data_IF_295154569647
#
_entry.id   IF_295154569647
#
_cell.length_a   1.000
_cell.length_b   1.000
_cell.length_c   1.000
_cell.angle_alpha   90.00
_cell.angle_beta   90.00
_cell.angle_gamma   90.00
#
_symmetry.space_group_name_H-M   'P 1'
#
loop_
_entity.id
_entity.type
_entity.pdbx_description
1 polymer ?
#
# COMPACT_ATOMS: atom_id res chain seq x y z
N UNK A 1 -2.19 -5.95 -15.16
CA UNK A 1 -1.92 -7.40 -14.19
C UNK A 1 -2.80 -7.55 -13.44
N UNK A 2 -2.89 -6.68 -11.99
CA UNK A 2 -4.30 -6.97 -11.56
C UNK A 2 -5.77 -8.01 -12.13
N UNK A 3 -6.36 -6.84 -12.76
CA UNK A 3 -7.61 -7.85 -13.19
C UNK A 3 -7.23 -9.24 -13.92
N UNK A 4 -6.19 -9.20 -14.78
CA UNK A 4 -5.54 -10.27 -15.52
C UNK A 4 -5.16 -11.55 -15.06
N UNK A 5 -5.03 -11.30 -14.25
CA UNK A 5 -4.22 -12.65 -13.14
C UNK A 5 -4.77 -12.26 -11.92
N UNK A 6 -6.03 -13.10 -11.76
CA UNK A 6 -6.92 -12.62 -10.08
C UNK A 6 -6.37 -13.66 -9.18
N UNK A 7 -5.61 -14.81 -9.42
CA UNK A 7 -5.44 -16.45 -8.95
C UNK A 7 -3.91 -15.44 -8.37
N UNK A 8 -3.02 -14.99 -8.64
CA UNK A 8 -1.71 -14.09 -8.31
C UNK A 8 -1.94 -13.32 -7.04
N UNK A 9 -1.63 -13.28 -5.80
CA UNK A 9 -1.07 -12.60 -5.25
C UNK A 9 -0.17 -11.00 -5.61
N UNK A 10 -0.82 -9.87 -4.85
CA UNK A 10 -0.54 -8.49 -5.13
C UNK A 10 0.94 -8.51 -5.03
N UNK A 11 1.56 -9.15 -3.92
CA UNK A 11 3.24 -9.51 -3.70
C UNK A 11 3.50 -10.56 -4.87
N UNK A 12 3.32 -11.27 -5.41
CA UNK A 12 3.88 -12.25 -6.58
C UNK A 12 3.62 -11.17 -7.33
N UNK A 13 2.90 -10.39 -8.41
CA UNK A 13 2.65 -9.45 -8.90
C UNK A 13 3.91 -8.38 -8.90
N UNK A 14 3.70 -8.04 -7.59
CA UNK A 14 4.91 -6.51 -7.72
C UNK A 14 6.25 -7.32 -7.74
N UNK A 15 6.78 -8.51 -7.45
CA UNK A 15 8.03 -9.13 -7.74
C UNK A 15 8.01 -9.45 -9.16
N UNK A 16 7.19 -9.93 -10.01
CA UNK A 16 7.53 -10.43 -10.96
C UNK A 16 7.35 -8.60 -12.09
N UNK A 17 7.50 -7.56 -11.27
CA UNK A 17 8.02 -6.16 -11.89
C UNK A 17 8.72 -5.58 -11.32
N UNK A 18 9.28 -5.87 -10.30
CA UNK A 18 10.22 -5.51 -9.66
C UNK A 18 11.98 -6.92 -9.94
N UNK A 19 12.69 -6.06 -10.51
CA UNK A 19 14.16 -6.75 -11.21
C UNK A 19 14.91 -6.54 -9.75
N UNK A 20 16.56 -7.03 -9.78
CA UNK A 20 17.31 -6.79 -8.77
C UNK A 20 18.12 -5.53 -9.74
N UNK A 21 17.92 -4.25 -8.30
CA UNK A 21 18.75 -2.78 -9.22
C UNK A 21 18.17 -2.29 -10.08
N UNK A 22 16.43 -2.86 -10.51
CA UNK A 22 15.83 -1.83 -11.64
C UNK A 22 15.05 -0.82 -11.22
N UNK A 23 14.54 0.33 -11.56
CA UNK A 23 14.31 1.58 -11.56
C UNK A 23 12.71 0.91 -10.62
N UNK A 24 12.09 0.11 -10.81
CA UNK A 24 10.98 -0.08 -9.89
C UNK A 24 11.46 -0.62 -8.32
N UNK A 25 12.81 -1.37 -8.27
CA UNK A 25 13.28 -1.74 -6.78
C UNK A 25 13.65 -0.01 -6.17
N UNK A 26 13.95 0.41 -7.14
CA UNK A 26 14.84 2.12 -6.65
C UNK A 26 13.56 2.45 -6.01
N UNK A 27 12.30 2.40 -6.92
CA UNK A 27 10.90 3.22 -6.19
C UNK A 27 10.74 2.29 -4.65
N UNK A 28 10.80 1.17 -5.22
CA UNK A 28 10.18 0.50 -3.50
C UNK A 28 11.22 0.66 -2.93
N UNK A 29 12.04 0.79 -2.72
CA UNK A 29 13.19 1.08 -1.73
C UNK A 29 12.88 2.62 -1.29
N UNK A 30 12.99 3.60 -2.38
CA UNK A 30 12.24 5.29 -1.55
C UNK A 30 11.34 5.48 -0.48
N UNK A 31 9.87 4.42 -0.89
CA UNK A 31 8.72 4.28 -0.57
C UNK A 31 9.13 3.54 0.69
N UNK A 32 9.85 2.51 0.88
CA UNK A 32 10.46 1.60 2.18
C UNK A 32 10.90 3.10 3.36
N UNK A 33 11.68 3.44 2.64
CA UNK A 33 12.61 4.63 3.58
C UNK A 33 11.84 5.51 4.14
N UNK A 34 10.82 6.03 3.12
CA UNK A 34 9.48 7.07 3.47
C UNK A 34 8.51 6.27 4.55
N UNK A 35 9.14 5.36 4.76
CA UNK A 35 8.04 4.55 5.75
C UNK A 35 6.51 4.77 5.00
N UNK A 36 6.38 4.21 4.02
CA UNK A 36 4.56 4.78 2.87
C UNK A 36 3.75 3.68 3.66
N UNK A 37 4.19 2.59 4.12
CA UNK A 37 3.34 1.67 4.82
C UNK A 37 2.32 2.12 5.93
N UNK A 38 3.18 2.47 6.49
CA UNK A 38 3.34 3.09 7.99
C UNK A 38 2.36 4.33 7.99
N UNK A 39 2.75 5.10 6.46
CA UNK A 39 1.44 6.15 6.87
C UNK A 39 0.30 6.19 6.40
N UNK A 40 0.50 4.99 5.32
CA UNK A 40 -1.18 4.62 4.99
C UNK A 40 -2.03 3.85 5.79
N UNK A 41 -1.41 2.88 6.82
CA UNK A 41 -2.02 2.71 7.61
C UNK A 41 -2.27 3.24 8.65
N UNK A 42 -1.61 4.41 9.49
CA UNK A 42 -2.26 5.61 9.96
C UNK A 42 -3.40 6.51 9.64
N UNK A 43 -3.24 6.45 8.18
CA UNK A 43 -4.31 7.80 7.48
C UNK A 43 -5.40 6.82 7.51
N UNK A 44 -5.42 5.49 6.97
CA UNK A 44 -6.44 4.63 7.48
C UNK A 44 -7.54 4.53 8.87
N UNK A 45 -6.34 4.53 9.56
CA UNK A 45 -7.02 4.20 11.03
C UNK A 45 -7.83 6.04 11.23
N UNK A 46 -6.79 6.99 10.92
CA UNK A 46 -7.77 8.39 11.26
C UNK A 46 -9.00 8.55 10.78
N UNK A 47 -8.77 8.13 9.37
CA UNK A 47 -9.90 7.90 8.70
C UNK A 47 -11.50 7.26 9.62
N UNK A 48 -10.83 5.75 10.50
CA UNK A 48 -11.95 5.21 10.66
C UNK A 48 -12.40 5.94 12.11
N UNK A 49 -11.79 6.48 12.92
CA UNK A 49 -11.99 6.91 13.87
C UNK A 49 -12.43 8.21 14.12
N UNK A 50 -12.04 9.04 12.79
CA UNK A 50 -13.25 9.96 12.80
C UNK A 50 -14.51 9.74 12.01
N UNK A 51 -14.47 8.94 11.26
CA UNK A 51 -16.09 8.15 11.17
C UNK A 51 -16.52 7.92 12.19
N UNK A 52 -15.87 7.26 12.86
CA UNK A 52 -16.89 6.37 14.31
C UNK A 52 -17.41 7.89 15.45
N UNK A 53 -16.55 9.21 15.68
CA UNK A 53 -16.77 10.30 16.20
C UNK A 53 -18.05 10.99 15.54
N UNK A 54 -17.90 10.67 13.62
CA UNK A 54 -19.34 11.26 13.09
C UNK A 54 -20.50 10.78 13.59
N UNK A 55 -20.29 9.09 13.94
CA UNK A 55 -21.20 8.33 14.13
C UNK A 55 -21.81 8.74 15.56
N UNK A 56 -21.02 8.86 16.50
CA UNK A 56 -21.47 8.92 17.85
C UNK A 56 -22.44 10.44 17.91
N UNK A 57 -21.90 11.46 17.02
CA UNK A 57 -22.10 13.06 17.20
C UNK A 57 -23.56 13.23 16.46
N UNK A 58 -24.19 11.86 15.85
CA UNK A 58 -25.37 11.91 14.81
C UNK A 58 -26.20 10.99 15.14
#
# INVERSE_FOLDING_TARGET
MVKANPELSLATLREQVTSKGGTTAQAIQTFNDHQLSDIVAKAMQAAVTRAQEMEQLF
#
